data_IF_953341806832
#
_entry.id   IF_953341806832
#
_cell.length_a   1.000
_cell.length_b   1.000
_cell.length_c   1.000
_cell.angle_alpha   90.00
_cell.angle_beta   90.00
_cell.angle_gamma   90.00
#
_symmetry.space_group_name_H-M   'P 1'
#
loop_
_entity.id
_entity.type
_entity.pdbx_description
1 polymer ?
#
# COMPACT_ATOMS: atom_id res chain seq x y z
N UNK A 1 19.49 -1.80 -19.31
CA UNK A 1 18.10 -1.39 -18.57
C UNK A 1 18.96 -0.69 -17.13
N UNK A 2 19.10 0.14 -16.74
CA UNK A 2 19.36 0.86 -15.31
C UNK A 2 18.12 1.06 -14.87
N UNK A 3 17.69 0.31 -14.10
CA UNK A 3 16.66 1.02 -12.73
C UNK A 3 16.48 1.69 -12.35
N UNK A 4 14.97 1.94 -11.92
CA UNK A 4 13.73 2.72 -11.77
C UNK A 4 14.16 3.23 -10.05
N UNK A 5 15.25 2.11 -9.82
CA UNK A 5 15.55 2.37 -8.08
C UNK A 5 16.53 3.29 -7.80
N UNK A 6 17.18 3.60 -8.66
CA UNK A 6 17.96 4.98 -8.61
C UNK A 6 17.64 6.36 -8.23
N UNK A 7 16.43 6.83 -8.85
CA UNK A 7 15.69 7.73 -9.12
C UNK A 7 14.51 8.10 -7.54
N UNK A 8 14.49 7.31 -6.92
CA UNK A 8 14.25 7.14 -5.62
C UNK A 8 14.43 7.61 -4.45
N UNK A 9 15.95 7.12 -4.91
CA UNK A 9 17.23 7.89 -3.83
C UNK A 9 17.28 9.49 -4.02
N UNK A 10 17.15 9.96 -4.88
CA UNK A 10 17.84 11.54 -5.38
C UNK A 10 15.97 12.50 -4.74
N UNK A 11 16.06 12.22 -3.93
CA UNK A 11 14.38 13.02 -3.38
C UNK A 11 15.00 14.34 -3.66
N UNK A 12 13.91 15.42 -4.32
CA UNK A 12 13.75 16.79 -4.64
C UNK A 12 13.81 17.46 -3.50
N UNK A 13 13.49 17.26 -2.38
CA UNK A 13 13.55 17.79 -1.47
C UNK A 13 14.98 18.05 -0.97
N UNK A 14 15.58 17.57 -0.81
CA UNK A 14 16.97 17.15 -0.44
C UNK A 14 18.05 18.04 -1.62
N UNK A 15 17.79 18.12 -2.81
CA UNK A 15 18.04 18.67 -3.87
C UNK A 15 17.76 20.10 -3.85
N UNK A 16 16.43 20.91 -3.00
CA UNK A 16 16.35 22.14 -3.13
C UNK A 16 16.72 22.67 -1.72
N UNK A 17 17.40 22.14 -0.90
CA UNK A 17 17.92 21.92 0.23
C UNK A 17 19.75 21.63 -0.19
N UNK A 18 19.92 21.54 -0.65
CA UNK A 18 21.46 21.40 -1.27
C UNK A 18 22.07 22.54 -2.17
N UNK A 19 20.80 22.69 -3.21
CA UNK A 19 21.05 24.23 -3.74
C UNK A 19 20.49 25.36 -3.18
N UNK A 20 20.28 25.14 -1.93
CA UNK A 20 19.74 26.47 -1.06
C UNK A 20 18.99 27.54 -1.81
N UNK A 21 18.18 26.52 -2.29
CA UNK A 21 16.99 27.64 -3.04
C UNK A 21 15.95 28.38 -2.14
N UNK A 22 15.90 29.11 -2.38
CA UNK A 22 14.69 30.17 -1.31
C UNK A 22 13.24 29.72 -1.59
N UNK A 23 13.15 29.45 -0.24
CA UNK A 23 11.22 28.56 -0.12
C UNK A 23 10.95 29.64 0.01
N UNK A 24 9.70 30.16 -0.88
CA UNK A 24 8.68 30.98 -0.57
C UNK A 24 7.50 30.71 0.85
N UNK A 25 7.21 29.40 0.08
CA UNK A 25 5.67 28.52 1.13
C UNK A 25 5.79 27.22 0.57
N UNK A 26 4.99 26.77 1.37
CA UNK A 26 4.95 25.10 1.29
C UNK A 26 3.32 25.03 1.38
N UNK A 27 2.65 24.39 0.71
CA UNK A 27 1.37 24.28 0.47
C UNK A 27 0.56 22.37 0.12
N UNK A 28 0.74 21.54 1.18
CA UNK A 28 0.79 20.04 1.01
C UNK A 28 2.20 19.79 0.58
N UNK A 29 1.91 18.67 -0.57
CA UNK A 29 2.86 18.18 -1.15
C UNK A 29 3.64 18.86 -2.41
N UNK A 30 3.28 20.75 -2.31
CA UNK A 30 4.17 21.28 -2.78
C UNK A 30 4.94 22.11 -2.31
N UNK A 31 6.10 22.29 -2.24
CA UNK A 31 7.24 23.49 -2.01
C UNK A 31 7.12 24.92 -3.57
N UNK A 32 7.24 25.77 -2.88
CA UNK A 32 7.38 27.12 -4.12
C UNK A 32 8.37 27.71 -3.57
N UNK A 33 9.14 27.96 -4.84
CA UNK A 33 10.48 28.80 -4.28
C UNK A 33 10.78 29.92 -5.54
N UNK A 34 11.77 30.58 -5.12
CA UNK A 34 12.56 31.19 -6.52
C UNK A 34 12.97 30.21 -7.66
N UNK A 35 12.42 30.80 -8.87
CA UNK A 35 13.62 29.89 -10.34
C UNK A 35 14.69 30.30 -9.90
N UNK A 36 15.58 29.28 -10.16
CA UNK A 36 17.18 29.46 -10.22
C UNK A 36 17.63 30.35 -11.44
N UNK A 37 16.70 29.73 -12.41
CA UNK A 37 17.11 29.93 -14.17
C UNK A 37 16.37 31.09 -14.36
N UNK A 38 15.42 32.04 -14.10
CA UNK A 38 14.72 33.43 -14.41
C UNK A 38 14.81 34.32 -13.24
N UNK A 39 15.41 33.90 -12.16
CA UNK A 39 15.47 34.59 -10.68
C UNK A 39 14.89 36.02 -10.66
N UNK A 40 13.57 35.62 -11.29
CA UNK A 40 12.48 36.67 -10.66
C UNK A 40 12.12 36.82 -9.08
N UNK A 41 12.55 37.77 -8.74
CA UNK A 41 12.59 38.37 -7.32
C UNK A 41 10.80 38.70 -6.97
N UNK A 42 9.79 39.04 -7.59
CA UNK A 42 8.84 40.25 -7.55
C UNK A 42 7.50 39.48 -7.04
N UNK A 43 7.50 38.58 -6.69
CA UNK A 43 6.61 37.98 -6.38
C UNK A 43 6.93 36.83 -5.11
N UNK A 44 5.92 37.63 -3.96
CA UNK A 44 6.02 36.87 -3.01
C UNK A 44 5.91 35.31 -2.57
N UNK A 45 5.35 34.59 -3.74
CA UNK A 45 5.08 33.76 -3.49
C UNK A 45 6.37 32.59 -4.21
N UNK A 46 7.08 32.82 -5.14
CA UNK A 46 7.89 32.05 -6.04
C UNK A 46 7.34 31.81 -7.45
N UNK A 47 7.65 31.37 -8.68
CA UNK A 47 7.16 30.94 -9.40
C UNK A 47 7.75 29.25 -9.72
N UNK A 48 8.50 28.37 -9.36
CA UNK A 48 9.25 27.51 -9.22
C UNK A 48 8.33 26.56 -8.13
N UNK A 49 7.52 26.04 -8.88
CA UNK A 49 6.38 24.52 -8.31
C UNK A 49 7.21 23.67 -8.29
N UNK A 50 7.55 23.01 -7.36
CA UNK A 50 8.20 21.37 -6.71
C UNK A 50 7.03 20.20 -6.00
N UNK A 51 6.34 19.34 -6.82
CA UNK A 51 6.14 18.78 -6.46
C UNK A 51 7.37 17.21 -5.72
N UNK A 52 6.98 17.25 -4.45
CA UNK A 52 7.51 16.44 -3.47
C UNK A 52 7.27 14.64 -3.99
N UNK A 53 5.72 14.53 -4.07
CA UNK A 53 5.55 13.01 -4.37
C UNK A 53 5.93 12.68 -5.54
N UNK A 54 6.05 13.65 -6.70
CA UNK A 54 6.19 13.09 -8.18
C UNK A 54 7.70 13.27 -8.35
N UNK A 55 8.70 13.75 -7.27
CA UNK A 55 9.93 13.97 -7.58
C UNK A 55 10.35 15.07 -9.22
N UNK A 56 9.27 16.09 -9.31
CA UNK A 56 9.74 16.92 -10.01
C UNK A 56 9.38 18.37 -9.88
N UNK A 57 9.90 19.44 -10.52
CA UNK A 57 9.46 20.71 -9.97
C UNK A 57 8.93 21.40 -11.96
N UNK A 58 8.30 22.63 -11.77
CA UNK A 58 7.87 23.22 -13.05
C UNK A 58 8.02 25.03 -12.65
N UNK A 59 8.88 25.67 -13.36
CA UNK A 59 8.65 27.37 -13.51
C UNK A 59 7.63 27.66 -14.04
N UNK A 60 6.94 28.57 -13.54
CA UNK A 60 5.25 28.61 -14.51
C UNK A 60 5.69 29.71 -15.03
N UNK A 61 7.01 30.56 -15.02
CA UNK A 61 7.18 31.53 -15.87
C UNK A 61 8.17 31.48 -16.63
N UNK A 62 9.40 30.53 -16.62
CA UNK A 62 10.32 30.38 -17.49
C UNK A 62 9.83 28.81 -18.15
N UNK A 63 9.05 28.24 -17.66
CA UNK A 63 8.68 26.68 -18.31
C UNK A 63 9.72 25.79 -18.17
N UNK A 64 10.51 26.12 -17.57
CA UNK A 64 11.87 25.30 -17.08
C UNK A 64 11.40 24.18 -16.21
N UNK A 65 11.30 22.77 -16.40
CA UNK A 65 10.95 21.79 -15.79
C UNK A 65 11.48 20.48 -16.17
N UNK A 66 11.87 19.90 -14.55
CA UNK A 66 12.30 18.14 -15.15
C UNK A 66 11.80 17.56 -13.68
N UNK A 67 12.80 16.79 -13.40
CA UNK A 67 12.95 15.69 -12.06
C UNK A 67 14.11 16.44 -10.94
N UNK A 68 14.12 15.75 -10.27
CA UNK A 68 15.16 16.48 -8.87
C UNK A 68 16.48 16.29 -9.54
N UNK A 69 17.02 15.19 -10.29
CA UNK A 69 18.00 15.01 -11.00
C UNK A 69 18.43 16.32 -12.04
N UNK A 70 16.98 16.66 -12.59
CA UNK A 70 17.50 17.71 -13.72
C UNK A 70 17.38 19.11 -13.13
N UNK A 71 16.85 19.46 -12.08
CA UNK A 71 17.20 20.61 -11.39
C UNK A 71 18.41 21.01 -10.78
N UNK A 72 19.28 19.50 -10.19
CA UNK A 72 20.62 19.72 -9.66
C UNK A 72 21.35 20.04 -10.80
N UNK A 73 21.42 19.19 -12.14
CA UNK A 73 21.99 19.26 -13.30
C UNK A 73 22.15 20.71 -13.74
N UNK A 74 21.05 21.27 -13.80
CA UNK A 74 20.47 22.85 -14.70
C UNK A 74 21.09 23.31 -13.59
N UNK A 75 21.26 23.66 -12.31
CA UNK A 75 21.36 24.29 -11.15
C UNK A 75 23.02 24.37 -11.27
N UNK A 76 23.52 23.34 -11.67
CA UNK A 76 25.04 23.35 -11.90
C UNK A 76 25.88 23.26 -12.73
N UNK A 77 25.13 23.73 -14.05
CA UNK A 77 25.54 23.33 -15.80
C UNK A 77 26.71 22.42 -15.88
N UNK A 78 26.27 21.22 -14.98
CA UNK A 78 26.37 19.65 -15.72
C UNK A 78 25.44 18.78 -16.00
N UNK A 79 26.33 17.78 -16.42
CA UNK A 79 25.39 16.48 -17.37
C UNK A 79 24.31 16.02 -15.95
N UNK A 80 23.26 15.37 -16.50
CA UNK A 80 22.24 14.31 -15.42
C UNK A 80 23.31 13.80 -14.91
N UNK A 81 24.01 12.53 -16.14
CA UNK A 81 25.08 11.89 -15.44
C UNK A 81 26.07 11.94 -14.29
N UNK A 82 26.75 12.90 -14.13
CA UNK A 82 27.75 13.87 -13.35
C UNK A 82 27.07 14.22 -12.13
N UNK A 83 25.75 14.89 -12.27
CA UNK A 83 24.92 15.08 -10.83
C UNK A 83 24.34 13.92 -10.55
N UNK A 84 24.18 12.58 -11.19
CA UNK A 84 23.44 11.28 -10.13
C UNK A 84 25.09 11.12 -9.61
N UNK A 85 26.31 11.28 -10.00
CA UNK A 85 27.49 10.78 -9.18
C UNK A 85 27.74 12.01 -7.99
N UNK A 86 27.50 13.21 -8.23
CA UNK A 86 27.78 14.30 -7.36
C UNK A 86 26.75 14.14 -5.88
N UNK A 87 25.43 13.96 -6.90
CA UNK A 87 24.68 13.32 -5.33
C UNK A 87 24.58 11.92 -4.81
N UNK A 88 24.94 11.01 -5.21
CA UNK A 88 25.66 9.93 -5.10
C UNK A 88 26.86 9.65 -4.22
N UNK A 89 28.34 10.87 -4.24
CA UNK A 89 29.08 10.96 -3.39
C UNK A 89 28.91 12.18 -2.42
N UNK A 90 28.35 13.68 -2.58
CA UNK A 90 27.71 14.36 -2.12
C UNK A 90 27.14 14.43 -1.28
N UNK A 91 26.36 13.33 -0.86
CA UNK A 91 25.23 12.87 0.28
C UNK A 91 26.26 12.77 1.08
N UNK A 92 26.45 14.11 2.25
CA UNK A 92 27.49 13.84 3.06
C UNK A 92 27.34 12.63 3.92
N UNK A 93 27.75 12.08 4.29
CA UNK A 93 27.57 11.01 5.25
C UNK A 93 27.28 12.27 6.79
N UNK A 94 26.00 12.87 6.66
CA UNK A 94 26.33 13.47 7.52
C UNK A 94 25.88 12.80 9.13
N UNK A 95 27.03 12.51 9.41
CA UNK A 95 27.54 11.96 10.73
C UNK A 95 26.03 11.73 12.31
N UNK A 96 25.58 12.64 11.50
CA UNK A 96 24.18 13.15 12.78
C UNK A 96 22.99 13.36 12.41
N UNK A 97 22.19 13.21 10.99
CA UNK A 97 21.39 13.00 10.72
C UNK A 97 21.20 11.71 9.96
N UNK A 98 20.15 10.84 10.96
CA UNK A 98 19.97 9.18 10.23
C UNK A 98 19.56 9.68 9.51
N UNK A 99 19.73 9.71 8.03
CA UNK A 99 19.09 8.86 6.71
C UNK A 99 17.91 7.61 6.92
N UNK A 100 16.83 7.86 6.15
CA UNK A 100 16.05 6.81 6.37
C UNK A 100 16.46 5.59 6.97
N UNK A 101 16.54 5.22 8.08
CA UNK A 101 16.74 3.87 8.57
C UNK A 101 15.22 3.47 8.51
N UNK A 102 14.81 2.12 7.45
CA UNK A 102 14.02 1.19 7.66
C UNK A 102 14.56 0.76 8.91
N UNK A 103 13.80 0.73 9.47
CA UNK A 103 13.81 -0.03 10.59
C UNK A 103 13.63 -1.46 10.70
N UNK A 104 14.51 -2.52 11.00
CA UNK A 104 13.95 -3.92 10.73
C UNK A 104 12.56 -3.89 11.25
N UNK A 105 11.23 -5.29 10.39
CA UNK A 105 9.86 -4.93 10.16
C UNK A 105 10.31 -5.75 11.89
N UNK A 106 9.51 -5.42 12.88
CA UNK A 106 9.25 -6.01 14.13
C UNK A 106 8.44 -7.88 13.82
N UNK A 107 8.44 -8.52 14.37
CA UNK A 107 7.88 -9.69 14.12
C UNK A 107 6.51 -9.75 14.61
N UNK A 108 6.05 -10.50 13.71
CA UNK A 108 4.30 -10.51 13.20
C UNK A 108 3.43 -10.57 14.36
N UNK A 109 3.96 -11.35 15.42
CA UNK A 109 2.79 -10.81 16.97
C UNK A 109 2.78 -9.43 17.80
N UNK A 110 4.26 -8.98 17.62
CA UNK A 110 4.56 -7.41 18.00
C UNK A 110 3.39 -6.46 17.16
N UNK A 111 3.59 -6.42 15.21
CA UNK A 111 2.47 -6.04 14.89
C UNK A 111 1.19 -6.03 14.91
N UNK A 112 0.71 -7.16 15.08
CA UNK A 112 -0.80 -7.41 15.64
C UNK A 112 -0.94 -6.59 17.29
N UNK A 113 -0.20 -6.93 17.86
CA UNK A 113 -0.18 -6.59 19.25
C UNK A 113 -0.44 -4.30 18.93
N UNK A 114 -0.03 -4.19 18.12
CA UNK A 114 0.37 -2.59 17.78
C UNK A 114 -0.89 -2.28 16.96
N UNK A 115 -1.11 -2.74 15.38
CA UNK A 115 -2.14 -2.42 15.16
C UNK A 115 -3.55 -2.22 15.52
N UNK A 116 -3.81 -3.68 16.32
CA UNK A 116 -4.95 -3.88 16.90
C UNK A 116 -5.06 -2.82 17.90
N UNK A 117 -4.40 -2.20 18.82
CA UNK A 117 -4.56 -1.33 19.64
C UNK A 117 -4.41 0.05 19.15
N UNK A 118 -4.19 0.56 17.68
CA UNK A 118 -3.94 1.58 16.77
C UNK A 118 -5.31 1.89 16.14
N UNK A 119 -5.92 0.08 15.92
CA UNK A 119 -6.91 0.49 15.05
C UNK A 119 -8.09 0.97 15.72
N UNK A 120 -8.21 0.27 17.06
CA UNK A 120 -8.92 0.93 18.20
C UNK A 120 -9.30 1.75 18.35
N UNK A 121 -7.89 2.99 18.91
CA UNK A 121 -8.11 4.24 18.75
C UNK A 121 -8.59 5.14 17.52
N UNK A 122 -9.48 4.50 16.64
CA UNK A 122 -9.69 4.94 15.32
C UNK A 122 -11.48 4.62 15.04
N UNK A 123 -12.32 5.47 14.34
CA UNK A 123 -13.98 5.95 14.59
C UNK A 123 -14.12 5.40 13.03
N UNK A 124 -14.86 4.78 12.59
CA UNK A 124 -15.59 4.86 11.22
C UNK A 124 -16.42 5.96 10.81
N UNK A 125 -15.89 6.88 10.47
CA UNK A 125 -16.85 7.87 9.88
C UNK A 125 -18.32 7.37 9.28
N UNK A 126 -19.28 8.25 8.70
CA UNK A 126 -20.58 7.80 8.60
C UNK A 126 -20.36 7.53 6.77
N UNK A 127 -19.87 8.35 6.11
CA UNK A 127 -19.49 8.78 4.74
C UNK A 127 -18.69 6.70 3.94
N UNK A 128 -17.30 6.63 5.11
CA UNK A 128 -16.89 5.25 4.97
C UNK A 128 -17.49 4.57 5.09
N UNK A 129 -18.69 4.28 6.10
CA UNK A 129 -19.56 3.24 6.57
C UNK A 129 -20.80 3.01 5.42
N UNK A 130 -21.33 4.02 4.97
CA UNK A 130 -21.84 4.21 3.78
C UNK A 130 -21.50 3.56 2.32
N UNK A 131 -20.22 3.75 2.25
CA UNK A 131 -19.34 3.34 1.10
C UNK A 131 -19.03 2.00 0.95
N UNK A 132 -18.31 1.17 2.44
CA UNK A 132 -18.62 -0.04 2.63
C UNK A 132 -19.85 -0.68 2.95
N UNK A 133 -21.09 0.17 3.12
CA UNK A 133 -22.36 -0.77 2.73
C UNK A 133 -22.72 -0.47 1.09
N UNK A 134 -22.24 0.31 0.51
CA UNK A 134 -22.52 0.32 -1.25
C UNK A 134 -21.85 -1.05 -1.69
N UNK A 135 -21.26 -1.57 -0.94
CA UNK A 135 -19.91 -2.89 -1.55
C UNK A 135 -20.56 -4.33 -0.31
N UNK A 136 -21.77 -4.03 -0.03
CA UNK A 136 -22.58 -4.86 0.57
C UNK A 136 -22.07 -5.60 1.55
N UNK A 137 -21.44 -4.89 2.80
CA UNK A 137 -20.65 -5.31 3.80
C UNK A 137 -21.45 -4.87 4.73
N UNK A 138 -22.06 -5.51 5.95
CA UNK A 138 -23.14 -5.58 6.69
C UNK A 138 -21.82 -5.18 8.03
N UNK A 139 -22.68 -3.93 9.03
CA UNK A 139 -22.29 -3.43 10.39
C UNK A 139 -21.19 -4.29 11.21
N UNK A 140 -21.84 -5.79 11.12
CA UNK A 140 -21.10 -6.62 11.61
C UNK A 140 -20.07 -6.89 10.73
N UNK A 141 -19.95 -7.38 9.70
CA UNK A 141 -18.80 -7.61 9.14
C UNK A 141 -17.69 -6.72 9.02
N UNK A 142 -18.01 -5.29 9.16
CA UNK A 142 -17.38 -4.25 9.43
C UNK A 142 -16.23 -4.17 10.30
N UNK A 143 -17.21 -4.37 11.09
CA UNK A 143 -16.66 -4.43 13.16
C UNK A 143 -15.88 -5.40 12.90
N UNK A 144 -15.97 -6.69 12.47
CA UNK A 144 -15.38 -8.12 12.77
C UNK A 144 -13.93 -8.02 11.61
N UNK A 145 -13.79 -7.23 10.47
CA UNK A 145 -12.60 -6.98 9.60
C UNK A 145 -12.24 -5.65 10.18
N UNK A 146 -12.23 -4.51 11.71
CA UNK A 146 -12.09 -4.04 11.89
C UNK A 146 -11.58 -2.36 10.87
N UNK A 147 -12.34 -2.54 9.99
CA UNK A 147 -12.39 -1.33 9.27
C UNK A 147 -12.47 0.13 9.87
N UNK A 148 -11.29 0.77 9.61
CA UNK A 148 -11.68 2.21 10.55
C UNK A 148 -11.32 2.89 9.20
N UNK A 149 -11.72 4.47 9.60
CA UNK A 149 -11.38 5.52 8.83
C UNK A 149 -9.67 6.00 9.17
N UNK A 150 -9.30 6.82 8.78
CA UNK A 150 -7.90 7.30 8.95
C UNK A 150 -7.64 9.08 9.31
N UNK A 151 -7.41 8.87 10.38
CA UNK A 151 -6.88 10.24 10.87
C UNK A 151 -6.08 10.53 10.34
N UNK A 152 -6.36 12.51 9.64
CA UNK A 152 -5.36 13.15 9.12
C UNK A 152 -5.11 14.32 9.85
N UNK A 153 -5.82 15.13 10.65
CA UNK A 153 -5.08 16.02 11.63
C UNK A 153 -3.95 15.71 12.35
N UNK A 154 -3.02 16.31 12.08
CA UNK A 154 -1.85 16.15 12.79
C UNK A 154 -1.54 16.03 14.05
N UNK A 155 -2.71 16.88 14.83
CA UNK A 155 -2.59 16.81 16.31
C UNK A 155 -2.89 15.53 16.91
N UNK A 156 -4.17 15.18 15.94
CA UNK A 156 -4.90 13.87 16.59
C UNK A 156 -3.99 12.87 16.28
N UNK A 157 -3.14 12.34 15.10
CA UNK A 157 -2.42 11.66 14.86
C UNK A 157 -1.41 11.27 16.10
N UNK A 158 -0.24 12.44 16.69
CA UNK A 158 0.59 12.49 17.36
C UNK A 158 -0.12 11.62 18.62
N UNK A 159 -1.34 12.50 19.12
CA UNK A 159 -2.15 11.95 20.27
C UNK A 159 -1.78 10.66 20.19
N UNK A 160 -2.48 10.08 18.96
CA UNK A 160 -2.67 8.52 18.95
C UNK A 160 -1.64 7.64 19.25
N UNK A 161 -0.53 8.46 18.65
CA UNK A 161 0.84 7.96 18.64
C UNK A 161 1.78 7.81 20.06
N UNK A 162 0.96 8.89 20.63
CA UNK A 162 1.34 8.94 22.14
C UNK A 162 0.70 8.03 23.52
N UNK A 163 -0.96 7.55 22.74
CA UNK A 163 -1.41 6.90 23.43
C UNK A 163 -0.99 5.11 23.24
N UNK A 164 -0.41 5.25 22.57
CA UNK A 164 0.23 3.46 21.95
C UNK A 164 1.72 3.40 22.75
N UNK A 165 2.22 4.29 23.21
CA UNK A 165 3.38 4.52 23.81
C UNK A 165 3.29 4.09 25.41
N UNK A 166 2.01 5.27 25.56
CA UNK A 166 1.40 5.41 27.45
C UNK A 166 1.05 3.89 27.30
N UNK A 167 0.80 2.68 26.43
CA UNK A 167 0.49 1.75 26.47
C UNK A 167 1.96 0.49 26.83
N UNK A 168 3.04 1.16 26.52
CA UNK A 168 4.08 0.33 26.56
C UNK A 168 4.50 -0.32 25.03
N UNK A 169 4.08 0.37 24.07
CA UNK A 169 3.97 -0.16 23.08
C UNK A 169 5.42 0.73 22.01
N UNK A 170 6.15 0.20 21.24
CA UNK A 170 7.32 0.90 20.59
C UNK A 170 6.49 0.93 19.23
N UNK A 171 7.38 2.00 18.34
CA UNK A 171 6.37 2.12 17.10
C UNK A 171 7.40 2.49 15.96
N UNK A 172 8.85 2.09 16.28
CA UNK A 172 9.80 1.12 15.52
C UNK A 172 9.31 0.08 14.98
N UNK A 173 10.09 0.14 13.85
CA UNK A 173 9.34 -1.63 13.01
C UNK A 173 8.75 -1.67 12.72
N UNK A 174 7.57 -0.80 12.83
CA UNK A 174 6.02 -0.89 12.72
C UNK A 174 5.51 -0.35 11.06
N UNK A 175 5.66 -0.95 10.27
CA UNK A 175 5.32 -0.13 8.69
C UNK A 175 3.71 1.04 8.72
N UNK A 176 4.12 2.00 8.46
CA UNK A 176 3.03 3.40 8.44
C UNK A 176 3.67 4.08 9.55
N UNK A 177 4.51 3.98 11.09
CA UNK A 177 4.64 5.18 11.78
C UNK A 177 6.04 5.33 11.76
N UNK A 178 6.09 6.53 11.91
CA UNK A 178 7.25 7.44 11.60
C UNK A 178 7.93 8.40 12.56
N UNK A 179 8.62 9.04 12.71
CA UNK A 179 9.01 10.48 13.79
C UNK A 179 9.06 11.71 12.72
N UNK A 180 8.55 12.84 13.04
CA UNK A 180 8.42 14.04 12.36
C UNK A 180 9.88 14.67 12.44
N UNK A 181 10.19 15.74 12.32
CA UNK A 181 10.62 16.77 12.63
C UNK A 181 11.63 17.08 13.99
N UNK A 182 10.57 17.17 15.21
CA UNK A 182 10.35 17.43 16.35
C UNK A 182 10.27 15.87 17.22
N UNK A 183 11.00 14.82 16.27
CA UNK A 183 11.47 13.44 16.51
C UNK A 183 9.70 12.96 17.26
N UNK A 184 9.04 13.23 17.18
CA UNK A 184 7.83 13.01 18.15
C UNK A 184 6.63 11.63 16.83
N UNK A 185 6.71 10.74 17.71
CA UNK A 185 5.41 9.98 16.63
C UNK A 185 4.49 10.49 16.13
N UNK A 186 4.70 9.99 14.71
CA UNK A 186 3.13 10.25 14.31
C UNK A 186 3.15 8.47 12.86
N UNK A 187 2.06 8.91 12.05
CA UNK A 187 1.92 8.12 11.36
C UNK A 187 1.95 8.66 9.62
N UNK A 188 2.08 8.04 8.38
CA UNK A 188 1.52 8.21 7.38
C UNK A 188 0.25 8.10 6.95
N UNK A 189 -0.67 8.97 6.58
CA UNK A 189 -1.87 8.99 6.53
C UNK A 189 -2.21 10.06 5.00
N UNK A 190 -3.51 8.95 4.26
CA UNK A 190 -4.02 9.65 3.26
C UNK A 190 -5.23 9.56 3.56
N UNK A 191 -6.66 10.14 3.21
CA UNK A 191 -7.50 9.92 2.88
C UNK A 191 -7.98 8.90 2.59
N UNK A 192 -9.13 7.84 3.66
CA UNK A 192 -9.29 6.56 2.98
C UNK A 192 -9.70 5.63 4.36
N UNK A 193 -10.10 4.31 3.91
CA UNK A 193 -9.92 3.13 5.01
C UNK A 193 -8.72 2.49 5.45
N UNK A 194 -8.90 2.23 6.77
CA UNK A 194 -7.54 0.89 6.84
C UNK A 194 -8.62 -0.32 6.32
N UNK A 195 -7.93 -1.28 6.15
CA UNK A 195 -8.21 -2.67 5.60
C UNK A 195 -7.11 -3.22 6.49
N UNK A 196 -7.58 -4.21 7.88
CA UNK A 196 -6.37 -4.74 8.05
C UNK A 196 -6.15 -6.29 7.13
N UNK A 197 -4.73 -6.70 6.75
CA UNK A 197 -4.23 -7.80 6.57
C UNK A 197 -3.81 -8.68 7.27
N UNK A 198 -5.00 -9.52 7.30
CA UNK A 198 -4.82 -11.08 8.23
C UNK A 198 -4.68 -11.93 7.89
N UNK A 199 -3.58 -12.80 8.41
CA UNK A 199 -3.10 -14.34 8.35
C UNK A 199 -3.06 -14.71 9.37
N UNK A 200 -3.67 -16.10 9.31
CA UNK A 200 -3.61 -16.87 11.25
C UNK A 200 -4.21 -16.13 12.38
N UNK A 201 -5.34 -15.44 12.35
CA UNK A 201 -5.70 -14.29 13.14
C UNK A 201 -5.19 -13.13 13.74
N UNK A 202 -3.52 -12.89 12.99
CA UNK A 202 -2.77 -11.59 13.24
C UNK A 202 -2.89 -10.67 12.04
N UNK A 203 -2.98 -9.11 12.82
CA UNK A 203 -2.80 -8.31 11.72
C UNK A 203 -1.08 -8.21 11.17
N UNK A 204 -0.84 -8.43 9.72
CA UNK A 204 0.24 -8.47 8.94
C UNK A 204 0.79 -7.30 9.00
N UNK A 205 -0.22 -6.17 8.54
CA UNK A 205 0.13 -4.88 7.85
C UNK A 205 -1.38 -4.63 7.88
N UNK A 206 -1.49 -3.23 7.08
CA UNK A 206 -2.63 -2.59 6.63
C UNK A 206 -2.33 -2.05 5.24
N UNK A 207 -3.94 -1.96 4.71
CA UNK A 207 -3.84 -1.29 3.67
C UNK A 207 -4.64 -0.35 3.57
N UNK A 208 -4.54 0.79 2.70
CA UNK A 208 -5.35 1.74 2.79
C UNK A 208 -6.05 1.78 1.52
N UNK A 209 -7.43 1.94 1.52
CA UNK A 209 -8.51 1.81 0.41
C UNK A 209 -8.44 3.92 0.11
N UNK A 210 -8.24 4.25 -0.82
CA UNK A 210 -8.26 5.39 -0.70
C UNK A 210 -9.33 5.88 -1.51
N UNK A 211 -9.78 7.18 -0.83
CA UNK A 211 -10.98 8.07 -1.13
C UNK A 211 -10.91 8.32 -2.72
N UNK A 212 -12.17 8.25 -3.22
CA UNK A 212 -12.38 9.05 -4.78
C UNK A 212 -11.61 10.19 -4.74
N UNK A 213 -11.11 10.15 -5.87
CA UNK A 213 -10.26 12.13 -6.00
C UNK A 213 -8.63 12.04 -5.86
N UNK A 214 -8.26 10.74 -5.25
CA UNK A 214 -6.74 10.96 -5.01
C UNK A 214 -6.51 10.53 -6.40
N UNK A 215 -5.28 11.41 -6.78
CA UNK A 215 -4.20 11.26 -8.55
C UNK A 215 -3.42 9.79 -8.32
N UNK A 216 -3.79 8.93 -7.75
CA UNK A 216 -2.99 7.86 -7.61
C UNK A 216 -4.28 6.76 -8.63
N UNK A 217 -3.22 6.50 -9.82
CA UNK A 217 -4.67 4.96 -10.25
C UNK A 217 -4.56 4.13 -9.48
N UNK A 218 -3.99 4.13 -8.48
CA UNK A 218 -4.12 2.95 -7.21
C UNK A 218 -5.59 3.01 -6.42
N UNK A 219 -6.67 2.24 -6.13
CA UNK A 219 -7.20 2.26 -5.26
C UNK A 219 -6.84 1.87 -3.49
N UNK A 220 -5.95 1.34 -3.63
CA UNK A 220 -5.65 0.71 -2.48
C UNK A 220 -3.55 0.56 -2.39
N UNK A 221 -3.20 1.18 -1.30
CA UNK A 221 -1.92 1.23 -1.17
C UNK A 221 -1.16 0.88 0.46
N UNK A 222 -0.41 0.80 1.11
CA UNK A 222 0.20 -0.10 1.94
C UNK A 222 0.23 1.23 2.52
N UNK A 223 0.09 0.99 4.04
CA UNK A 223 0.27 1.76 5.05
C UNK A 223 1.95 1.37 5.47
N UNK A 224 2.46 2.17 4.70
CA UNK A 224 3.84 2.01 4.96
C UNK A 224 4.75 3.25 4.77
N UNK A 225 5.75 3.63 5.77
CA UNK A 225 6.73 4.87 6.14
C UNK A 225 8.31 4.76 5.37
N UNK A 226 7.78 4.25 4.53
CA UNK A 226 9.25 3.66 3.42
C UNK A 226 9.41 5.40 3.73
N UNK A 227 11.31 5.82 3.52
CA UNK A 227 11.92 6.91 3.37
C UNK A 227 11.64 8.03 4.12
N UNK A 228 10.75 7.35 4.98
CA UNK A 228 10.34 8.82 5.92
C UNK A 228 11.36 8.34 7.50
N UNK A 229 11.79 9.61 8.33
CA UNK A 229 13.03 9.64 9.57
C UNK A 229 12.20 8.50 10.85
N UNK A 230 12.77 7.35 10.67
CA UNK A 230 12.94 6.13 11.56
C UNK A 230 11.33 5.31 11.14
N UNK A 231 11.03 5.13 10.15
CA UNK A 231 9.80 4.93 9.20
C UNK A 231 10.31 3.36 9.11
N UNK A 232 9.20 2.64 8.61
CA UNK A 232 9.04 1.26 7.96
C UNK A 232 8.60 0.58 6.95
N UNK A 233 9.54 0.35 5.78
CA UNK A 233 8.43 -0.39 4.67
C UNK A 233 8.09 -1.21 5.22
N UNK A 234 6.49 -1.41 4.18
CA UNK A 234 5.63 -2.71 4.80
C UNK A 234 6.30 -3.81 3.65
N UNK A 235 6.01 -4.86 4.14
CA UNK A 235 6.37 -6.18 3.00
C UNK A 235 4.75 -6.37 2.35
N UNK A 236 5.15 -7.48 1.75
CA UNK A 236 3.74 -7.86 0.10
C UNK A 236 3.18 -9.00 0.96
N UNK A 237 2.34 -8.98 2.33
CA UNK A 237 2.07 -10.07 2.51
C UNK A 237 0.48 -10.43 2.33
N UNK A 238 0.27 -12.00 2.26
CA UNK A 238 -1.39 -11.97 1.23
C UNK A 238 -1.68 -12.15 2.63
N UNK A 239 -3.37 -11.96 2.34
CA UNK A 239 -4.60 -12.24 3.65
C UNK A 239 -5.48 -13.23 3.18
N UNK A 240 -6.10 -13.84 3.90
CA UNK A 240 -6.53 -15.41 4.16
C UNK A 240 -7.84 -15.18 4.86
N UNK A 241 -8.97 -15.18 4.47
CA UNK A 241 -10.12 -14.65 4.78
C UNK A 241 -11.10 -16.28 4.84
N UNK A 242 -11.67 -16.43 5.75
CA UNK A 242 -12.01 -18.24 5.81
C UNK A 242 -13.19 -17.77 6.95
N UNK A 243 -13.87 -18.63 7.21
CA UNK A 243 -15.32 -18.95 7.57
C UNK A 243 -14.59 -18.90 9.35
N UNK A 244 -15.28 -18.39 10.24
CA UNK A 244 -14.93 -18.12 11.48
C UNK A 244 -14.83 -19.63 12.58
N UNK A 245 -15.89 -20.22 11.94
CA UNK A 245 -16.06 -21.70 12.15
C UNK A 245 -14.90 -22.79 11.81
N UNK A 246 -14.30 -22.64 10.96
CA UNK A 246 -12.95 -23.18 10.33
C UNK A 246 -11.66 -22.77 11.42
N UNK A 247 -11.41 -23.67 11.67
CA UNK A 247 -9.58 -22.95 12.53
C UNK A 247 -8.76 -23.79 12.12
N UNK A 248 -7.46 -22.91 11.68
CA UNK A 248 -6.25 -22.94 11.37
C UNK A 248 -6.13 -24.24 11.23
N UNK A 249 -5.82 -24.85 12.04
CA UNK A 249 -4.84 -26.37 11.97
C UNK A 249 -5.87 -27.27 11.01
N UNK A 250 -7.38 -27.46 11.02
CA UNK A 250 -8.41 -28.13 10.01
C UNK A 250 -8.03 -27.71 8.82
N UNK A 251 -7.95 -26.12 8.89
CA UNK A 251 -7.85 -25.94 7.33
C UNK A 251 -6.31 -25.94 6.52
N UNK A 252 -5.12 -26.28 7.41
CA UNK A 252 -4.43 -26.46 6.58
C UNK A 252 -4.14 -28.60 6.95
N UNK A 253 -4.41 -28.90 7.82
CA UNK A 253 -4.45 -30.62 7.72
C UNK A 253 -5.90 -31.14 7.69
N UNK A 254 -6.60 -30.57 6.45
CA UNK A 254 -7.93 -31.16 6.20
C UNK A 254 -7.61 -32.49 4.77
N UNK A 255 -7.82 -33.37 5.14
CA UNK A 255 -7.78 -34.85 3.77
C UNK A 255 -8.72 -34.43 2.66
N UNK A 256 -9.65 -33.51 3.15
CA UNK A 256 -10.68 -33.37 2.16
C UNK A 256 -9.86 -32.47 1.34
N UNK A 257 -9.59 -32.56 -0.61
CA UNK A 257 -9.30 -31.25 -1.33
C UNK A 257 -10.89 -30.26 -1.11
N UNK A 258 -10.49 -29.14 -1.41
CA UNK A 258 -10.68 -27.60 -1.29
C UNK A 258 -10.68 -27.01 -2.36
N UNK A 259 -12.00 -26.45 -3.13
CA UNK A 259 -11.76 -25.02 -3.69
C UNK A 259 -11.05 -24.01 -2.75
N UNK A 260 -10.38 -23.10 -3.54
CA UNK A 260 -9.83 -21.76 -2.84
C UNK A 260 -10.06 -20.59 -4.21
N UNK A 261 -10.61 -19.20 -3.49
CA UNK A 261 -10.45 -18.93 -4.58
C UNK A 261 -8.91 -17.75 -3.82
N UNK A 262 -8.21 -16.96 -5.26
CA UNK A 262 -7.26 -16.33 -5.13
C UNK A 262 -7.79 -14.75 -5.36
N UNK A 263 -7.36 -13.48 -4.65
CA UNK A 263 -7.83 -12.37 -5.38
C UNK A 263 -6.85 -11.33 -5.55
N UNK A 264 -6.80 -10.32 -6.74
CA UNK A 264 -5.63 -9.87 -6.81
C UNK A 264 -5.51 -8.57 -6.48
N UNK A 265 -6.49 -8.43 -5.37
CA UNK A 265 -6.60 -6.86 -4.62
C UNK A 265 -7.55 -7.45 -3.01
N UNK A 266 -7.24 -6.70 -1.70
CA UNK A 266 -7.46 -6.80 -1.02
C UNK A 266 -9.34 -6.53 -0.75
N UNK A 267 -9.68 -5.54 -1.39
CA UNK A 267 -11.26 -5.64 -1.28
C UNK A 267 -12.00 -6.44 -2.11
N UNK A 268 -11.07 -6.51 -3.38
CA UNK A 268 -11.76 -7.82 -4.28
C UNK A 268 -11.44 -9.04 -3.24
N UNK A 269 -11.14 -9.78 -2.36
CA UNK A 269 -10.75 -10.59 -1.51
C UNK A 269 -11.95 -10.69 -0.86
N UNK A 270 -12.26 -9.59 0.18
CA UNK A 270 -13.68 -9.20 1.05
C UNK A 270 -15.01 -9.15 0.52
N UNK A 271 -14.82 -8.99 -0.42
CA UNK A 271 -16.42 -9.17 -1.00
C UNK A 271 -16.75 -10.60 -2.15
N UNK A 272 -15.86 -11.05 -2.20
CA UNK A 272 -15.51 -12.32 -2.99
C UNK A 272 -16.15 -13.58 -1.57
N UNK A 273 -15.29 -12.91 -0.60
CA UNK A 273 -15.27 -13.82 0.59
C UNK A 273 -17.09 -13.82 1.30
N UNK A 274 -17.68 -12.36 1.16
CA UNK A 274 -18.43 -12.36 1.59
C UNK A 274 -19.57 -12.43 1.16
N UNK A 275 -19.40 -12.34 -0.45
CA UNK A 275 -20.34 -13.14 -1.28
C UNK A 275 -20.30 -14.83 -1.60
N UNK A 276 -19.50 -15.52 -1.44
CA UNK A 276 -18.99 -17.34 -1.55
C UNK A 276 -18.96 -17.76 -0.05
N UNK A 277 -18.99 -17.21 0.91
CA UNK A 277 -18.14 -17.65 2.31
C UNK A 277 -17.01 -19.14 1.98
N UNK A 278 -16.51 -19.25 0.67
CA UNK A 278 -15.38 -20.00 0.30
C UNK A 278 -13.95 -19.23 1.10
N UNK A 279 -13.04 -20.09 1.20
CA UNK A 279 -11.72 -19.26 1.96
C UNK A 279 -11.00 -18.78 0.72
N UNK A 280 -10.92 -17.14 1.07
CA UNK A 280 -10.25 -16.01 -0.11
C UNK A 280 -8.67 -16.02 0.12
N UNK A 281 -7.86 -15.99 -0.31
CA UNK A 281 -6.64 -15.73 -0.06
C UNK A 281 -6.65 -14.06 -1.10
N UNK A 282 -6.48 -13.38 -0.25
CA UNK A 282 -6.07 -11.82 -1.22
C UNK A 282 -4.54 -11.73 -0.84
N UNK A 283 -3.96 -11.51 -2.50
CA UNK A 283 -2.74 -10.88 -2.40
C UNK A 283 -2.65 -9.71 -3.61
N UNK A 284 -1.51 -8.96 -2.73
CA UNK A 284 -0.32 -7.73 -3.01
C UNK A 284 0.01 -7.85 -4.21
N UNK A 285 -0.13 -6.93 -4.84
CA UNK A 285 0.99 -6.83 -6.53
C UNK A 285 2.12 -7.11 -6.23
N UNK A 286 2.73 -7.63 -6.67
CA UNK A 286 4.53 -8.22 -6.79
C UNK A 286 4.28 -9.08 -5.24
N UNK A 287 3.36 -9.69 -5.14
CA UNK A 287 4.14 -10.56 -4.28
C UNK A 287 4.84 -12.16 -5.28
N UNK A 288 5.62 -12.85 -3.95
CA UNK A 288 6.44 -13.81 -4.11
C UNK A 288 5.32 -15.07 -4.49
N UNK A 289 5.34 -15.96 -5.86
CA UNK A 289 4.78 -16.75 -6.18
C UNK A 289 4.55 -17.71 -5.35
N UNK A 290 6.29 -18.14 -4.79
CA UNK A 290 6.31 -19.45 -3.77
C UNK A 290 5.69 -18.68 -2.72
N UNK A 291 5.24 -18.23 -1.59
CA UNK A 291 4.67 -17.59 -1.05
C UNK A 291 3.20 -18.22 -1.36
N UNK A 292 2.85 -18.19 -2.23
CA UNK A 292 1.04 -18.48 -2.99
C UNK A 292 1.47 -20.27 -2.90
N UNK A 293 2.10 -20.78 -3.53
CA UNK A 293 2.46 -21.99 -3.74
C UNK A 293 2.14 -22.73 -2.46
N UNK A 294 3.24 -22.43 -1.15
CA UNK A 294 3.39 -22.79 -0.15
C UNK A 294 1.54 -22.75 1.11
N UNK A 295 0.92 -21.69 0.36
CA UNK A 295 -0.34 -21.56 1.58
C UNK A 295 -1.43 -22.48 0.57
N UNK A 296 -1.41 -22.38 -0.80
CA UNK A 296 -2.30 -23.56 -1.71
C UNK A 296 -2.17 -25.02 -0.83
N UNK A 297 -0.81 -25.09 -1.16
CA UNK A 297 -0.22 -26.75 -0.80
C UNK A 297 -0.89 -26.98 0.78
N UNK A 298 -0.42 -26.28 1.23
CA UNK A 298 -0.98 -26.23 2.98
C UNK A 298 -2.28 -26.67 2.91
N UNK A 299 -2.94 -25.77 2.43
CA UNK A 299 -4.67 -26.12 2.09
C UNK A 299 -5.34 -27.66 1.44
N UNK A 300 -4.02 -28.09 0.99
CA UNK A 300 -4.60 -29.39 0.27
C UNK A 300 -5.73 -28.79 -0.86
N UNK A 301 -5.12 -28.18 -1.84
CA UNK A 301 -5.97 -27.69 -2.56
C UNK A 301 -5.92 -28.52 -4.30
N UNK A 302 -7.00 -28.18 -4.99
CA UNK A 302 -6.37 -28.94 -6.18
C UNK A 302 -6.87 -28.12 -7.33
N UNK A 303 -7.70 -27.11 -6.63
CA UNK A 303 -8.81 -25.79 -7.97
C UNK A 303 -8.64 -24.77 -7.28
N UNK A 304 -8.04 -23.98 -8.28
CA UNK A 304 -7.93 -22.60 -8.19
C UNK A 304 -8.48 -21.86 -8.82
N UNK A 305 -9.09 -20.36 -8.12
CA UNK A 305 -10.38 -19.67 -8.64
C UNK A 305 -9.43 -18.16 -8.71
N UNK A 306 -8.31 -17.78 -9.50
CA UNK A 306 -8.00 -16.71 -9.57
C UNK A 306 -8.96 -15.54 -10.51
N UNK A 307 -8.97 -14.82 -9.60
CA UNK A 307 -9.57 -13.03 -9.42
C UNK A 307 -9.43 -12.40 -9.54
N UNK A 308 -8.96 -11.52 -11.01
CA UNK A 308 -8.37 -10.43 -10.79
C UNK A 308 -9.38 -9.07 -11.06
N UNK A 309 -8.88 -8.36 -10.46
CA UNK A 309 -9.41 -6.78 -10.73
C UNK A 309 -9.17 -6.20 -12.50
N UNK A 310 -10.13 -5.14 -12.69
CA UNK A 310 -9.54 -4.96 -13.99
C UNK A 310 -8.92 -4.00 -13.90
N UNK A 311 -8.01 -3.07 -13.27
CA UNK A 311 -7.04 -2.13 -12.96
C UNK A 311 -5.88 -2.99 -12.90
N UNK A 312 -6.01 -4.44 -12.31
CA UNK A 312 -4.63 -5.05 -12.01
C UNK A 312 -4.43 -5.35 -13.43
N UNK A 313 -5.48 -5.81 -14.43
CA UNK A 313 -5.30 -6.40 -15.43
C UNK A 313 -4.93 -5.24 -16.71
N UNK A 314 -4.97 -4.23 -16.31
CA UNK A 314 -4.42 -2.97 -17.18
C UNK A 314 -3.59 -2.34 -17.13
N UNK A 315 -3.28 -2.39 -15.62
CA UNK A 315 -1.67 -1.98 -15.28
C UNK A 315 -0.80 -3.02 -14.71
N UNK A 316 -0.40 -3.96 -14.40
CA UNK A 316 0.04 -5.52 -14.49
C UNK A 316 0.18 -5.58 -15.79
N UNK A 317 1.78 -6.10 -15.89
CA UNK A 317 2.16 -6.86 -17.25
C UNK A 317 1.37 -8.46 -16.69
N UNK A 318 0.92 -8.85 -17.81
CA UNK A 318 0.26 -10.00 -17.70
C UNK A 318 1.17 -11.44 -17.31
N UNK A 319 2.33 -11.09 -16.88
CA UNK A 319 3.31 -11.80 -16.56
C UNK A 319 3.37 -12.42 -15.12
N UNK A 320 3.06 -11.25 -14.22
CA UNK A 320 2.26 -11.91 -13.08
C UNK A 320 1.16 -12.71 -12.90
N UNK A 321 0.13 -12.77 -13.43
CA UNK A 321 -0.81 -13.63 -13.45
C UNK A 321 0.03 -15.14 -14.19
N UNK A 322 0.36 -15.15 -15.34
CA UNK A 322 0.83 -15.95 -15.53
C UNK A 322 1.83 -16.80 -15.41
N UNK A 323 2.92 -16.41 -14.59
CA UNK A 323 4.13 -16.86 -13.45
C UNK A 323 2.99 -17.59 -12.43
N UNK A 324 2.01 -16.97 -11.62
CA UNK A 324 1.15 -17.75 -10.77
C UNK A 324 0.32 -18.66 -11.14
N UNK A 325 -0.65 -19.03 -12.15
CA UNK A 325 -0.77 -19.85 -13.09
C UNK A 325 -0.08 -20.91 -13.37
N UNK A 326 0.93 -20.63 -14.19
CA UNK A 326 1.99 -21.76 -14.69
C UNK A 326 2.62 -22.52 -13.36
N UNK A 327 2.59 -21.86 -12.52
CA UNK A 327 3.57 -22.21 -10.60
C UNK A 327 2.59 -23.26 -10.03
N UNK A 328 1.09 -22.98 -10.45
CA UNK A 328 0.16 -23.32 -10.00
C UNK A 328 -0.19 -24.81 -10.91
N UNK A 329 -0.54 -24.82 -12.03
CA UNK A 329 -0.58 -25.72 -13.21
C UNK A 329 0.47 -27.13 -13.20
N UNK A 330 1.80 -26.58 -12.80
CA UNK A 330 3.04 -27.19 -12.70
C UNK A 330 3.01 -28.00 -11.57
N UNK A 331 2.06 -27.99 -10.26
CA UNK A 331 1.91 -28.67 -9.07
C UNK A 331 0.83 -29.25 -9.41
N UNK A 332 -0.08 -29.54 -10.43
CA UNK A 332 -1.21 -30.08 -10.75
C UNK A 332 -2.76 -29.50 -10.24
N UNK A 333 -2.57 -28.46 -10.10
CA UNK A 333 -3.62 -27.41 -9.42
C UNK A 333 -3.89 -26.97 -10.39
N UNK A 334 -5.59 -27.02 -10.79
CA UNK A 334 -6.27 -26.29 -12.20
C UNK A 334 -6.75 -25.21 -11.76
N UNK A 335 -6.09 -24.39 -12.46
CA UNK A 335 -6.64 -22.81 -12.43
C UNK A 335 -7.55 -22.39 -13.41
N UNK A 336 -8.83 -21.69 -12.76
CA UNK A 336 -9.88 -20.71 -13.51
C UNK A 336 -9.71 -19.42 -13.40
N UNK A 337 -9.14 -18.85 -14.45
CA UNK A 337 -8.59 -17.43 -14.41
C UNK A 337 -10.13 -16.58 -14.71
N UNK A 338 -10.17 -15.70 -14.11
CA UNK A 338 -11.30 -14.11 -14.61
C UNK A 338 -10.89 -13.26 -13.89
N UNK A 339 -12.53 -12.50 -14.21
CA UNK A 339 -11.61 -10.72 -14.76
C UNK A 339 -12.62 -10.63 -13.80
N UNK A 340 -12.77 -9.75 -12.93
CA UNK A 340 -14.03 -8.68 -11.96
C UNK A 340 -14.23 -7.66 -12.37
N UNK A 341 -15.27 -7.35 -13.32
CA UNK A 341 -14.90 -6.23 -14.44
C UNK A 341 -16.43 -5.03 -13.55
N UNK A 342 -17.16 -5.98 -12.85
CA UNK A 342 -17.97 -5.07 -11.83
C UNK A 342 -18.62 -6.08 -10.86
N UNK A 343 -19.44 -5.10 -10.06
CA UNK A 343 -20.03 -5.81 -8.42
C UNK A 343 -21.36 -6.83 -9.15
N UNK A 344 -21.53 -6.55 -10.03
CA UNK A 344 -23.22 -6.95 -11.08
C UNK A 344 -22.56 -8.61 -11.78
N UNK A 345 -21.61 -8.41 -12.30
CA UNK A 345 -20.63 -9.37 -13.19
C UNK A 345 -20.06 -10.44 -11.71
N UNK A 346 -19.61 -10.01 -11.45
CA UNK A 346 -19.19 -10.29 -10.01
C UNK A 346 -20.67 -11.36 -9.07
N UNK A 347 -21.37 -10.71 -9.23
CA UNK A 347 -22.86 -11.51 -8.87
C UNK A 347 -23.55 -12.60 -9.53
N UNK A 348 -23.42 -12.29 -11.11
CA UNK A 348 -24.08 -13.27 -12.06
C UNK A 348 -23.19 -14.02 -12.12
N UNK A 349 -21.66 -14.13 -11.68
CA UNK A 349 -20.66 -15.44 -12.27
C UNK A 349 -21.18 -16.29 -11.04
N UNK A 350 -21.50 -15.49 -9.74
CA UNK A 350 -21.32 -16.53 -8.19
C UNK A 350 -22.51 -17.20 -8.57
N UNK A 351 -23.75 -16.88 -9.26
CA UNK A 351 -24.83 -17.59 -8.94
C UNK A 351 -24.91 -18.33 -9.99
N UNK A 352 -24.20 -18.30 -11.19
CA UNK A 352 -24.17 -19.52 -11.90
C UNK A 352 -23.00 -20.89 -11.66
N UNK A 353 -22.14 -20.39 -10.48
CA UNK A 353 -21.92 -21.28 -10.44
C UNK A 353 -22.51 -21.90 -9.45
N UNK A 354 -22.84 -21.76 -8.36
CA UNK A 354 -24.20 -22.11 -7.50
C UNK A 354 -25.07 -23.01 -8.20
N UNK A 355 -25.56 -22.80 -8.93
CA UNK A 355 -26.63 -23.22 -9.51
C UNK A 355 -26.00 -24.93 -10.47
N UNK A 356 -24.91 -24.68 -10.85
CA UNK A 356 -23.54 -25.82 -11.40
C UNK A 356 -23.74 -26.55 -10.59
N UNK A 357 -23.21 -26.28 -8.82
CA UNK A 357 -22.68 -26.87 -8.03
C UNK A 357 -24.30 -27.72 -6.78
N UNK A 358 -25.52 -26.77 -7.28
CA UNK A 358 -26.55 -27.77 -6.50
C UNK A 358 -26.89 -28.52 -7.88
N UNK A 359 -26.68 -28.33 -8.94
CA UNK A 359 -27.64 -29.26 -10.23
C UNK A 359 -26.63 -30.64 -10.07
N UNK A 360 -24.98 -30.71 -9.59
CA UNK A 360 -24.30 -31.43 -9.27
C UNK A 360 -24.52 -32.19 -8.30
N UNK A 361 -25.63 -31.99 -6.95
CA UNK A 361 -25.22 -32.67 -5.88
C UNK A 361 -26.76 -33.74 -6.35
N UNK A 362 -27.50 -32.78 -7.34
CA UNK A 362 -28.54 -33.73 -7.36
C UNK A 362 -29.15 -34.42 -7.91
N UNK A 363 -27.82 -34.99 -9.37
CA UNK A 363 -27.64 -36.02 -9.87
C UNK A 363 -26.59 -36.68 -9.51
#
# INVERSE_FOLDING_TARGET
MLNNSIYEYINITNVVNQLHLKKTCSRGNYIYAICPFCQNSNEKNGYLKINILKNVYICRKCEERGSSLDLYANCNYISTKEAMKRLLKETPVLDNIPYTYNNPIKDEYYRDIVYRSFLELHMLNENHKNRLKQMNFSDQYIKDNMFKSIENDTIKKKQICQKLQEQGLKLDGIPGFMQDTDFKWTYKSHNGIFIPVIMENRILGLRIMLDKGYYLDTENIWFSSNNEYNGTKASNWPMILKDSNINWFSMYNSKQEKDVIIATEMILAHKLFNNTKKTVIGIPNNIDKDVILNIVKRMNTSKVFLYADKYTVLHTSGLMFNNIIQSLEEKGIKVNFRIALSDSDLKLELNQEQNIEENKKIA
#
